data_IF_520081235881
#
_entry.id   IF_520081235881
#
_cell.length_a   1.000
_cell.length_b   1.000
_cell.length_c   1.000
_cell.angle_alpha   90.00
_cell.angle_beta   90.00
_cell.angle_gamma   90.00
#
_symmetry.space_group_name_H-M   'P 1'
#
loop_
_entity.id
_entity.type
_entity.pdbx_description
1 polymer ?
#
# COMPACT_ATOMS: atom_id res chain seq x y z
N UNK A 1 45.81 -15.33 7.22
CA UNK A 1 46.07 -14.70 8.18
C UNK A 1 44.82 -13.28 7.70
N UNK A 2 43.97 -13.30 8.95
CA UNK A 2 43.40 -12.20 8.39
C UNK A 2 41.61 -12.35 8.22
N UNK A 3 41.20 -13.31 8.47
CA UNK A 3 39.37 -13.67 8.75
C UNK A 3 39.23 -12.51 9.88
N UNK A 4 38.12 -11.43 9.05
CA UNK A 4 37.34 -9.92 9.72
C UNK A 4 36.23 -10.40 9.82
N UNK A 5 36.31 -10.46 11.78
CA UNK A 5 35.09 -10.79 12.40
C UNK A 5 34.52 -9.95 12.31
N UNK A 6 33.21 -9.69 12.15
CA UNK A 6 32.47 -8.66 11.80
C UNK A 6 31.71 -8.50 13.52
N UNK A 7 32.34 -8.06 14.25
CA UNK A 7 31.71 -7.37 15.79
C UNK A 7 30.32 -6.78 15.85
N UNK A 8 29.30 -7.19 15.81
CA UNK A 8 28.12 -6.21 16.19
C UNK A 8 28.66 -5.85 18.19
N UNK A 9 28.30 -4.25 17.97
CA UNK A 9 28.38 -4.14 18.87
C UNK A 9 26.90 -4.51 20.08
N UNK A 10 26.79 -5.18 20.90
CA UNK A 10 25.78 -5.53 21.83
C UNK A 10 25.03 -4.26 22.43
N UNK A 11 23.99 -4.38 21.89
CA UNK A 11 23.18 -3.04 22.50
C UNK A 11 22.64 -3.52 23.49
N UNK A 12 22.82 -2.78 24.88
CA UNK A 12 22.04 -3.25 26.23
C UNK A 12 20.81 -3.78 26.12
N UNK A 13 20.52 -4.55 26.49
CA UNK A 13 19.07 -5.23 26.56
C UNK A 13 18.32 -4.43 27.82
N UNK A 14 17.55 -3.35 27.64
CA UNK A 14 16.38 -3.52 28.73
C UNK A 14 16.07 -4.80 29.38
N UNK A 15 16.36 -4.92 30.75
CA UNK A 15 16.19 -5.72 31.60
C UNK A 15 14.60 -6.12 31.57
N UNK A 16 14.85 -7.29 31.15
CA UNK A 16 13.81 -8.04 30.59
C UNK A 16 13.26 -9.17 31.61
N UNK A 17 12.69 -9.10 32.34
CA UNK A 17 12.34 -9.62 33.86
C UNK A 17 10.92 -10.40 32.87
N UNK A 18 11.12 -11.53 32.99
CA UNK A 18 9.48 -12.24 32.57
C UNK A 18 8.68 -12.15 33.85
N UNK A 19 7.79 -11.29 34.23
CA UNK A 19 6.97 -11.08 34.64
C UNK A 19 5.32 -12.43 34.63
N UNK A 20 5.50 -13.56 35.26
CA UNK A 20 4.70 -14.13 35.15
C UNK A 20 3.25 -13.45 36.21
N UNK A 21 2.26 -13.74 35.81
CA UNK A 21 0.96 -12.91 36.28
C UNK A 21 0.86 -13.05 38.17
N UNK A 22 1.64 -14.26 38.58
CA UNK A 22 2.12 -14.18 40.02
C UNK A 22 3.37 -13.04 40.22
N UNK A 23 4.14 -12.22 39.94
CA UNK A 23 5.23 -12.07 40.30
C UNK A 23 4.66 -9.72 40.18
N UNK A 24 3.90 -9.63 39.98
CA UNK A 24 3.22 -8.11 40.47
C UNK A 24 2.57 -8.44 41.98
N UNK A 25 1.68 -9.37 41.99
CA UNK A 25 1.19 -9.66 43.73
C UNK A 25 2.41 -9.87 44.43
N UNK A 26 3.07 -10.86 44.03
CA UNK A 26 4.48 -10.87 45.11
C UNK A 26 5.25 -9.73 45.03
N UNK A 27 5.49 -8.89 44.27
CA UNK A 27 6.14 -7.22 44.40
C UNK A 27 5.07 -5.93 45.38
N UNK A 28 4.03 -6.37 44.77
CA UNK A 28 3.16 -5.68 45.57
C UNK A 28 2.74 -5.93 47.25
N UNK A 29 2.82 -7.29 47.82
CA UNK A 29 2.88 -7.31 48.67
C UNK A 29 4.15 -7.13 49.68
N UNK A 30 4.98 -7.27 48.92
CA UNK A 30 6.76 -6.61 49.28
C UNK A 30 6.61 -5.02 49.77
N UNK A 31 6.04 -4.23 48.97
CA UNK A 31 5.75 -2.74 48.95
C UNK A 31 4.76 -2.61 50.18
N UNK A 32 3.42 -3.55 50.27
CA UNK A 32 2.66 -3.11 50.99
C UNK A 32 3.21 -3.35 52.54
N UNK A 33 4.38 -4.49 52.73
CA UNK A 33 4.65 -4.32 54.00
C UNK A 33 5.79 -3.56 54.75
N UNK A 34 6.35 -2.84 53.23
CA UNK A 34 7.45 -1.91 53.65
C UNK A 34 6.26 -0.37 54.42
N UNK A 35 5.19 -0.31 53.41
CA UNK A 35 4.50 0.78 53.76
C UNK A 35 4.13 0.36 55.23
N UNK A 36 3.37 -0.57 55.73
CA UNK A 36 3.39 -0.74 57.49
C UNK A 36 4.08 -0.47 58.15
N UNK A 37 5.81 -0.62 57.41
CA UNK A 37 6.28 -0.06 58.73
C UNK A 37 6.88 1.15 59.05
N UNK A 38 6.25 1.78 57.78
CA UNK A 38 6.61 3.63 58.37
C UNK A 38 5.56 4.07 59.55
N UNK A 39 6.46 5.17 60.15
CA UNK A 39 5.64 5.51 60.93
C UNK A 39 5.08 7.32 60.28
N UNK A 40 3.92 6.62 60.39
CA UNK A 40 2.93 7.33 59.50
C UNK A 40 1.31 7.03 60.03
N UNK A 41 0.73 7.82 60.33
CA UNK A 41 -0.99 7.87 60.59
C UNK A 41 -1.42 6.98 59.38
N UNK A 42 -2.33 6.00 60.13
CA UNK A 42 -3.09 4.79 58.84
C UNK A 42 -3.38 5.50 57.98
N UNK A 43 -4.44 7.01 58.31
CA UNK A 43 -5.04 7.36 56.83
C UNK A 43 -4.08 7.61 55.64
N UNK A 44 -2.59 7.77 56.14
CA UNK A 44 -1.66 8.13 54.89
C UNK A 44 -1.12 6.89 54.42
N UNK A 45 -1.11 6.01 55.33
CA UNK A 45 -0.94 4.32 54.26
C UNK A 45 -1.68 4.16 53.63
N UNK A 46 -2.87 4.25 54.65
CA UNK A 46 -3.78 3.61 53.50
C UNK A 46 -4.22 4.73 52.36
N UNK A 47 -3.96 5.62 51.97
CA UNK A 47 -3.71 6.45 51.00
C UNK A 47 -2.72 6.17 50.11
N UNK A 48 -1.58 5.72 50.56
CA UNK A 48 -0.08 5.09 49.86
C UNK A 48 -1.02 3.87 49.24
N UNK A 49 -0.86 2.67 50.00
CA UNK A 49 -1.70 1.60 49.35
C UNK A 49 -2.71 1.73 48.33
N UNK A 50 -3.68 3.00 48.19
CA UNK A 50 -5.06 2.35 47.79
C UNK A 50 -4.50 3.49 46.18
N UNK A 51 -4.05 4.86 46.50
CA UNK A 51 -3.11 5.98 45.68
C UNK A 51 -2.17 4.96 44.75
N UNK A 52 -1.09 5.25 45.71
CA UNK A 52 0.47 5.21 44.68
C UNK A 52 0.57 3.51 44.72
N UNK A 53 -0.23 2.75 45.39
CA UNK A 53 0.46 0.95 44.92
C UNK A 53 -0.29 0.23 44.01
N UNK A 54 -1.81 0.40 44.32
CA UNK A 54 -2.69 -0.09 43.28
C UNK A 54 -2.31 0.81 41.85
N UNK A 55 -2.20 2.06 42.05
CA UNK A 55 -2.33 2.89 40.76
C UNK A 55 -0.67 1.82 39.87
N UNK A 56 0.59 1.44 40.73
CA UNK A 56 1.81 0.99 40.22
C UNK A 56 1.43 -0.30 39.59
N UNK A 57 0.94 -1.13 40.87
CA UNK A 57 0.38 -2.93 40.22
C UNK A 57 -0.52 -2.75 39.06
N UNK A 58 -1.57 -1.47 38.79
CA UNK A 58 -2.61 -1.57 37.62
C UNK A 58 -1.54 -1.13 36.66
N UNK A 59 -0.51 -0.16 36.42
CA UNK A 59 0.63 0.08 35.07
C UNK A 59 1.34 -1.17 35.23
N UNK A 60 1.97 -1.85 35.50
CA UNK A 60 2.66 -3.09 35.53
C UNK A 60 1.87 -4.01 34.66
N UNK A 61 0.93 -4.19 35.67
CA UNK A 61 0.10 -5.39 34.88
C UNK A 61 -0.37 -4.86 33.57
N UNK A 62 -0.77 -3.57 33.37
CA UNK A 62 -1.47 -3.51 31.71
C UNK A 62 -0.36 -3.08 31.19
N UNK A 63 1.46 -2.96 31.19
CA UNK A 63 2.57 -2.62 30.53
C UNK A 63 2.72 -4.04 29.64
N UNK A 64 2.50 -5.24 30.96
CA UNK A 64 2.71 -6.64 30.33
C UNK A 64 1.86 -7.16 29.69
N UNK A 65 0.62 -6.34 30.09
CA UNK A 65 -0.24 -7.45 29.01
C UNK A 65 -0.59 -6.81 27.32
N UNK A 66 0.01 -5.26 27.11
CA UNK A 66 0.16 -4.48 26.15
C UNK A 66 1.48 -5.05 25.75
N UNK A 67 2.29 -5.33 26.07
CA UNK A 67 3.80 -5.92 25.47
C UNK A 67 3.27 -7.13 24.80
N UNK A 68 2.58 -8.14 25.65
CA UNK A 68 2.07 -10.00 25.29
C UNK A 68 1.30 -9.70 24.13
N UNK A 69 0.48 -8.67 23.92
CA UNK A 69 -0.39 -8.71 22.57
C UNK A 69 0.17 -7.80 21.59
N UNK A 70 1.08 -7.19 21.90
CA UNK A 70 1.82 -6.62 20.57
C UNK A 70 3.23 -7.67 19.97
N UNK A 71 3.52 -8.38 20.69
CA UNK A 71 4.30 -9.62 20.28
C UNK A 71 3.58 -10.66 19.72
N UNK A 72 2.55 -10.71 20.32
CA UNK A 72 1.66 -11.98 19.76
C UNK A 72 0.79 -11.79 17.88
N UNK A 73 0.70 -10.37 18.10
CA UNK A 73 -0.34 -9.91 16.73
C UNK A 73 1.22 -9.57 16.10
N UNK A 74 2.23 -9.36 16.25
CA UNK A 74 3.38 -9.39 15.50
C UNK A 74 4.11 -10.51 14.81
N UNK A 75 3.61 -11.33 15.62
CA UNK A 75 4.53 -13.03 15.30
C UNK A 75 3.57 -13.42 14.42
N UNK A 76 1.71 -13.37 14.52
CA UNK A 76 0.68 -13.63 13.67
C UNK A 76 1.09 -13.22 12.37
N UNK A 77 1.42 -12.04 12.07
CA UNK A 77 1.41 -10.75 10.88
C UNK A 77 3.16 -11.82 9.67
N UNK A 78 4.22 -11.99 10.63
CA UNK A 78 5.39 -12.48 10.45
C UNK A 78 4.95 -14.25 9.82
N UNK A 79 4.55 -14.63 10.48
CA UNK A 79 4.31 -16.70 10.28
C UNK A 79 3.15 -16.61 9.33
N UNK A 80 2.31 -15.59 9.41
CA UNK A 80 0.88 -15.40 8.30
C UNK A 80 1.83 -15.05 6.84
N UNK A 81 2.63 -13.77 7.27
CA UNK A 81 3.39 -13.31 5.85
C UNK A 81 4.09 -14.72 5.19
N UNK A 82 4.79 -15.72 5.79
CA UNK A 82 5.57 -16.59 5.36
C UNK A 82 5.51 -17.98 4.87
N UNK A 83 3.41 -18.28 5.92
CA UNK A 83 2.88 -18.92 5.52
C UNK A 83 2.32 -19.15 4.01
N UNK A 84 1.34 -17.91 3.53
CA UNK A 84 0.68 -17.60 3.04
C UNK A 84 1.32 -17.84 1.01
N UNK A 85 2.56 -17.73 0.84
CA UNK A 85 3.50 -18.06 -0.39
C UNK A 85 3.73 -19.10 -0.08
N UNK A 86 3.88 -20.16 1.07
CA UNK A 86 4.08 -21.69 0.80
C UNK A 86 2.60 -22.28 0.71
N UNK A 87 1.02 -21.59 1.28
CA UNK A 87 0.11 -22.45 0.78
C UNK A 87 -0.21 -22.09 -0.64
N UNK A 88 0.07 -21.13 -0.77
CA UNK A 88 -0.02 -20.98 -2.75
C UNK A 88 0.66 -21.68 -3.65
N UNK A 89 1.96 -21.77 -3.32
CA UNK A 89 3.20 -22.63 -4.28
C UNK A 89 2.69 -23.87 -4.17
N UNK A 90 1.95 -24.39 -2.97
CA UNK A 90 1.63 -26.10 -2.99
C UNK A 90 0.55 -26.73 -3.88
N UNK A 91 0.06 -25.70 -4.64
CA UNK A 91 -0.75 -26.14 -5.91
C UNK A 91 -1.04 -27.26 -6.80
N UNK A 92 0.20 -28.40 -6.72
CA UNK A 92 0.44 -29.41 -7.60
C UNK A 92 -0.71 -30.71 -6.59
N UNK A 93 -2.02 -30.74 -6.62
CA UNK A 93 -2.51 -31.59 -6.47
C UNK A 93 -4.18 -31.66 -6.57
N UNK A 94 -5.08 -32.19 -6.77
CA UNK A 94 -6.79 -32.40 -7.49
C UNK A 94 -7.01 -31.24 -7.00
N UNK A 95 -7.93 -30.71 -7.91
CA UNK A 95 -8.77 -29.79 -8.82
C UNK A 95 -9.27 -29.23 -6.80
N UNK A 96 -9.81 -30.42 -6.31
CA UNK A 96 -10.35 -29.94 -4.80
C UNK A 96 -9.50 -29.72 -3.87
N UNK A 97 -8.23 -29.80 -3.64
CA UNK A 97 -7.45 -29.45 -3.02
C UNK A 97 -6.73 -27.74 -3.46
N UNK A 98 -6.95 -27.62 -4.60
CA UNK A 98 -6.40 -26.07 -4.89
C UNK A 98 -7.40 -25.69 -4.27
N UNK A 99 -8.46 -25.43 -4.25
CA UNK A 99 -9.66 -24.52 -3.96
C UNK A 99 -9.70 -24.48 -2.41
N UNK A 100 -9.51 -25.61 -1.89
CA UNK A 100 -9.65 -25.48 -0.15
C UNK A 100 -8.71 -24.51 0.27
N UNK A 101 -7.17 -25.00 -0.50
CA UNK A 101 -5.61 -23.90 -0.50
C UNK A 101 -6.05 -22.42 -0.41
N UNK A 102 -6.58 -22.44 -1.76
CA UNK A 102 -7.06 -20.72 -2.34
C UNK A 102 -7.95 -20.39 -0.86
N UNK A 103 -9.47 -21.04 -0.56
CA UNK A 103 -9.75 -20.17 0.63
C UNK A 103 -9.06 -20.33 1.70
N UNK A 104 -8.07 -21.25 2.30
CA UNK A 104 -7.58 -21.00 3.24
C UNK A 104 -6.37 -19.95 3.18
N UNK A 105 -5.47 -19.30 2.03
CA UNK A 105 -4.78 -18.56 1.85
C UNK A 105 -5.48 -17.07 1.91
N UNK A 106 -6.69 -17.29 1.44
CA UNK A 106 -7.65 -15.77 1.65
C UNK A 106 -7.94 -15.30 2.77
N UNK A 107 -8.68 -16.46 3.51
CA UNK A 107 -8.54 -16.51 5.13
C UNK A 107 -7.93 -15.85 5.70
N UNK A 108 -6.71 -16.96 5.60
CA UNK A 108 -5.14 -16.27 6.14
C UNK A 108 -4.55 -14.82 5.73
N UNK A 109 -4.82 -14.62 4.57
CA UNK A 109 -4.20 -13.22 4.43
C UNK A 109 -5.56 -11.87 4.93
N UNK A 110 -6.49 -12.49 5.02
CA UNK A 110 -7.38 -11.43 6.15
C UNK A 110 -7.21 -11.39 7.41
N UNK A 111 -6.54 -12.50 8.04
CA UNK A 111 -6.33 -12.30 9.85
C UNK A 111 -4.70 -11.72 9.70
N UNK A 112 -3.91 -11.86 8.80
CA UNK A 112 -2.56 -10.95 9.15
C UNK A 112 -3.13 -9.44 8.69
N UNK A 113 -4.03 -9.17 7.93
CA UNK A 113 -4.17 -7.92 7.37
C UNK A 113 -4.70 -7.16 8.78
N UNK A 114 -6.14 -8.08 9.70
CA UNK A 114 -6.62 -7.90 9.99
C UNK A 114 -5.61 -7.36 11.53
N UNK A 115 -4.92 -8.05 11.64
CA UNK A 115 -3.35 -8.39 12.78
C UNK A 115 -2.58 -6.75 12.52
N UNK A 116 -2.16 -6.62 11.43
CA UNK A 116 -1.42 -6.02 11.09
C UNK A 116 -2.37 -4.60 11.18
N UNK A 117 -3.71 -4.28 11.09
CA UNK A 117 -4.51 -3.66 11.33
C UNK A 117 -4.62 -2.73 12.67
N UNK A 118 -4.56 -4.05 13.27
CA UNK A 118 -4.89 -3.63 14.99
C UNK A 118 -3.81 -3.32 15.77
N UNK A 119 -2.13 -3.66 15.00
CA UNK A 119 -1.24 -3.11 15.72
C UNK A 119 -0.90 -1.92 15.51
N UNK A 120 -0.74 -1.72 14.34
CA UNK A 120 -0.46 0.18 14.11
C UNK A 120 -2.06 0.80 14.44
N UNK A 121 -3.48 0.41 14.92
CA UNK A 121 -4.15 1.26 15.58
C UNK A 121 -4.03 1.49 16.97
N UNK A 122 -4.10 0.56 17.80
CA UNK A 122 -3.48 0.39 19.22
C UNK A 122 -2.39 0.51 19.30
N UNK A 123 -1.42 1.01 18.54
CA UNK A 123 0.11 1.21 18.74
C UNK A 123 0.75 0.57 19.99
N UNK A 124 0.00 -0.63 20.28
CA UNK A 124 1.22 -1.49 21.61
C UNK A 124 2.25 -1.32 21.87
N UNK A 125 3.22 -1.06 21.20
CA UNK A 125 4.54 -0.96 21.47
C UNK A 125 5.11 0.71 21.94
N UNK A 126 3.98 1.74 21.80
CA UNK A 126 4.54 2.76 22.16
C UNK A 126 3.56 2.58 23.69
N UNK A 127 2.61 2.65 23.32
CA UNK A 127 1.53 2.54 24.76
C UNK A 127 2.50 1.75 26.31
N UNK A 128 3.49 0.27 25.27
CA UNK A 128 3.60 -0.57 26.67
C UNK A 128 4.87 0.39 27.06
N UNK A 129 5.83 1.21 26.35
CA UNK A 129 6.96 1.91 26.64
C UNK A 129 6.19 2.97 28.10
N UNK A 130 5.09 3.62 27.66
CA UNK A 130 5.10 4.60 28.29
C UNK A 130 4.38 4.18 29.88
N UNK A 131 3.62 3.52 29.96
CA UNK A 131 3.25 2.56 31.10
C UNK A 131 4.44 2.14 32.00
N UNK A 132 5.45 1.43 31.16
CA UNK A 132 6.35 0.96 31.52
C UNK A 132 7.41 1.92 32.29
N UNK A 133 7.40 3.30 31.61
CA UNK A 133 8.54 4.03 31.95
C UNK A 133 7.50 4.65 33.54
N UNK A 134 6.37 5.08 33.66
CA UNK A 134 5.36 5.64 34.41
C UNK A 134 5.62 4.26 35.71
N UNK A 135 5.54 3.44 35.29
CA UNK A 135 5.62 2.13 36.49
C UNK A 135 7.12 2.50 37.26
N UNK A 136 7.94 2.28 36.54
CA UNK A 136 9.52 2.62 36.96
C UNK A 136 9.80 3.81 37.46
N UNK A 137 9.36 4.97 37.16
CA UNK A 137 9.45 6.42 37.43
C UNK A 137 8.66 6.43 38.83
N UNK A 138 7.11 5.82 39.28
CA UNK A 138 7.26 6.32 40.46
C UNK A 138 7.50 4.43 41.28
N UNK A 139 8.13 3.55 40.93
CA UNK A 139 8.90 2.29 41.88
C UNK A 139 10.10 3.39 42.13
N UNK A 140 11.06 3.66 41.73
CA UNK A 140 12.39 4.84 41.77
C UNK A 140 11.47 6.07 42.61
N UNK A 141 10.50 6.97 42.81
CA UNK A 141 9.85 7.87 43.65
C UNK A 141 10.05 6.98 45.03
N UNK A 142 8.77 5.79 44.86
CA UNK A 142 8.50 4.81 46.14
C UNK A 142 10.15 4.42 46.96
N UNK A 143 10.47 4.18 46.60
CA UNK A 143 12.34 3.78 47.12
C UNK A 143 12.91 4.90 47.54
N UNK A 144 13.14 6.01 46.73
CA UNK A 144 13.63 7.41 47.19
C UNK A 144 12.76 8.13 48.46
N UNK A 145 11.72 7.77 48.41
CA UNK A 145 10.95 8.18 49.80
C UNK A 145 11.02 7.44 50.49
N UNK A 146 10.90 5.41 50.68
CA UNK A 146 11.35 5.09 52.04
C UNK A 146 12.84 4.92 52.30
N UNK A 147 13.94 5.51 51.84
CA UNK A 147 15.27 5.68 52.13
C UNK A 147 15.33 7.07 52.15
N UNK A 148 14.48 8.13 52.28
CA UNK A 148 14.31 9.74 52.44
C UNK A 148 16.04 9.96 51.65
N UNK A 149 15.82 9.26 50.64
CA UNK A 149 17.00 9.74 49.49
C UNK A 149 16.56 10.49 48.16
N UNK A 150 17.57 11.26 47.26
CA UNK A 150 17.07 11.81 46.08
C UNK A 150 16.37 13.24 46.95
N UNK A 151 15.42 13.42 46.28
CA UNK A 151 14.66 14.50 46.33
C UNK A 151 13.95 14.48 47.94
N UNK A 152 14.06 13.79 48.60
CA UNK A 152 12.92 13.67 50.36
C UNK A 152 14.67 13.93 51.24
N UNK A 153 16.23 14.23 50.43
CA UNK A 153 17.33 13.94 51.74
C UNK A 153 16.86 15.40 52.47
N UNK A 154 16.31 16.36 52.02
CA UNK A 154 15.70 17.56 52.94
C UNK A 154 15.28 17.22 53.91
N UNK A 155 14.22 15.97 54.59
CA UNK A 155 13.78 15.73 55.60
C UNK A 155 13.85 14.67 56.41
N UNK A 156 13.16 14.36 57.83
CA UNK A 156 14.69 14.20 58.78
C UNK A 156 13.23 12.55 59.25
N UNK A 157 12.17 13.05 58.81
CA UNK A 157 11.19 11.74 58.63
C UNK A 157 10.28 11.70 57.98
N UNK A 158 9.70 10.42 57.80
CA UNK A 158 8.57 10.30 56.59
C UNK A 158 7.31 10.87 56.40
N UNK A 159 6.58 11.35 57.71
CA UNK A 159 5.77 12.23 57.85
C UNK A 159 6.12 13.55 57.48
N UNK A 160 7.22 13.65 57.42
CA UNK A 160 7.77 15.64 56.62
C UNK A 160 7.49 15.12 55.57
N UNK A 161 7.90 14.16 54.61
CA UNK A 161 8.65 13.62 53.28
C UNK A 161 7.05 13.17 52.80
N UNK A 162 6.29 13.32 53.63
CA UNK A 162 4.64 12.15 52.70
C UNK A 162 3.73 12.99 51.72
N UNK A 163 4.12 14.61 52.14
CA UNK A 163 3.29 15.53 51.80
C UNK A 163 4.12 15.78 49.61
N UNK A 164 5.02 15.80 50.11
CA UNK A 164 6.26 15.97 48.62
C UNK A 164 6.05 14.63 48.13
N UNK A 165 5.93 13.65 48.45
CA UNK A 165 5.52 12.35 47.78
C UNK A 165 4.64 12.45 46.93
N UNK A 166 3.26 12.71 47.84
CA UNK A 166 1.96 12.66 47.72
C UNK A 166 2.35 13.47 46.34
N UNK A 167 2.29 14.32 46.52
CA UNK A 167 2.87 15.77 44.84
C UNK A 167 3.36 15.25 43.89
N UNK A 168 3.96 14.40 44.37
CA UNK A 168 5.05 13.80 42.75
C UNK A 168 4.34 12.80 42.47
N UNK A 169 3.97 11.97 43.26
CA UNK A 169 2.75 10.36 42.84
C UNK A 169 1.67 11.34 41.83
N UNK A 170 1.15 12.21 42.36
CA UNK A 170 -0.07 13.16 41.54
C UNK A 170 0.65 13.94 40.31
N UNK A 171 1.66 14.03 40.54
CA UNK A 171 2.48 14.34 39.13
C UNK A 171 2.86 13.84 37.56
N UNK A 172 3.05 12.40 38.37
CA UNK A 172 3.34 11.52 37.67
C UNK A 172 1.88 11.18 37.26
N UNK A 173 1.17 10.63 37.47
CA UNK A 173 -0.76 10.20 37.56
C UNK A 173 -0.86 11.55 35.97
N UNK A 174 -0.69 12.55 36.65
CA UNK A 174 -1.17 13.78 35.77
C UNK A 174 -0.51 14.14 34.44
N UNK A 175 0.88 13.38 34.17
CA UNK A 175 1.81 13.36 33.61
C UNK A 175 1.45 11.88 32.23
N UNK A 176 0.93 11.33 32.66
CA UNK A 176 0.92 9.94 32.21
C UNK A 176 -0.45 10.28 31.46
N UNK A 177 -1.70 10.96 32.09
CA UNK A 177 -2.87 11.50 31.05
C UNK A 177 -2.63 12.40 30.29
N UNK A 178 -2.17 13.57 30.54
CA UNK A 178 -1.50 14.65 29.64
C UNK A 178 -0.67 13.81 28.29
N UNK A 179 0.19 12.81 28.76
CA UNK A 179 1.03 12.58 27.87
C UNK A 179 -0.24 11.53 26.68
N UNK A 180 -0.76 11.01 27.78
CA UNK A 180 -1.65 10.11 26.94
C UNK A 180 -2.52 10.75 25.71
N UNK A 181 -3.04 12.11 26.36
CA UNK A 181 -3.82 13.71 25.49
C UNK A 181 -3.01 13.52 24.18
N UNK A 182 -1.93 13.95 24.66
CA UNK A 182 -0.94 14.95 23.75
C UNK A 182 -0.77 13.45 22.74
N UNK A 183 -0.11 12.73 22.84
CA UNK A 183 0.62 11.84 21.77
C UNK A 183 -1.12 11.11 21.08
N UNK A 184 -2.07 11.02 21.56
CA UNK A 184 -3.30 10.82 20.40
C UNK A 184 -3.40 12.39 19.47
N UNK A 185 -3.11 13.36 20.10
CA UNK A 185 -3.34 14.49 18.91
C UNK A 185 -2.16 14.51 18.17
N UNK A 186 -0.77 14.13 18.29
CA UNK A 186 0.17 13.86 17.45
C UNK A 186 0.16 12.89 16.56
N UNK A 187 -0.53 11.53 16.85
CA UNK A 187 -0.63 10.79 16.04
C UNK A 187 -1.97 11.25 15.13
N UNK A 188 -3.14 12.15 15.29
CA UNK A 188 -3.91 12.67 14.31
C UNK A 188 -3.26 13.32 13.77
N UNK A 189 -2.08 14.46 13.81
CA UNK A 189 -1.74 14.99 12.84
C UNK A 189 -0.80 14.31 11.98
N UNK A 190 -0.23 13.48 12.09
CA UNK A 190 0.69 12.28 11.44
C UNK A 190 -0.29 11.51 10.53
N UNK A 191 -1.36 10.87 10.72
CA UNK A 191 -2.06 10.36 10.27
C UNK A 191 -2.66 11.27 8.52
N UNK A 192 -3.28 12.50 9.60
CA UNK A 192 -3.66 13.47 8.58
C UNK A 192 -2.50 14.04 6.96
N UNK A 193 -0.71 14.59 7.96
CA UNK A 193 0.12 14.63 6.76
C UNK A 193 0.48 13.47 5.69
N UNK A 194 0.10 12.29 6.62
CA UNK A 194 0.80 10.86 5.91
C UNK A 194 -0.31 10.60 4.31
N UNK A 195 -2.14 11.13 5.14
CA UNK A 195 -2.74 11.18 4.37
C UNK A 195 -2.71 12.10 3.17
N UNK A 196 -2.36 13.22 3.51
CA UNK A 196 -2.45 14.73 2.12
C UNK A 196 -1.20 14.32 1.84
N UNK A 197 -0.04 13.49 1.88
CA UNK A 197 1.18 13.17 1.23
C UNK A 197 0.46 12.37 0.05
N UNK A 198 0.04 11.15 0.61
CA UNK A 198 -0.54 10.26 0.08
C UNK A 198 -1.62 10.26 -1.37
N UNK A 199 -2.71 11.29 -0.87
CA UNK A 199 -3.44 12.58 -1.77
C UNK A 199 -2.79 13.12 -3.00
N UNK A 200 -1.50 13.36 -2.55
CA UNK A 200 -0.41 14.79 -3.39
C UNK A 200 -0.16 13.99 -4.64
N UNK A 201 0.61 12.73 -3.80
CA UNK A 201 1.75 11.84 -4.61
C UNK A 201 0.25 11.11 -5.65
N UNK A 202 -1.12 10.71 -5.47
CA UNK A 202 -2.46 9.99 -6.23
C UNK A 202 -2.60 11.24 -7.29
N UNK A 203 -2.32 12.55 -6.64
CA UNK A 203 -2.94 13.35 -7.83
C UNK A 203 -1.88 14.01 -8.82
N UNK A 204 -0.59 13.59 -8.11
CA UNK A 204 0.49 13.91 -9.17
C UNK A 204 0.93 12.80 -10.25
N UNK A 205 0.87 11.67 -9.91
CA UNK A 205 0.53 10.48 -10.87
C UNK A 205 -0.18 10.42 -11.67
N UNK A 206 -1.78 11.02 -11.01
CA UNK A 206 -2.93 11.11 -12.09
C UNK A 206 -2.66 12.31 -12.90
N UNK A 207 -2.26 13.50 -12.69
CA UNK A 207 -1.84 14.52 -13.65
C UNK A 207 -0.90 14.16 -14.76
N UNK A 208 0.12 13.33 -14.14
CA UNK A 208 1.30 13.35 -15.16
C UNK A 208 0.66 12.43 -16.13
N UNK A 209 0.22 11.02 -15.94
CA UNK A 209 -0.81 9.90 -16.66
C UNK A 209 -2.01 10.79 -17.91
N UNK A 210 -2.54 12.24 -17.45
CA UNK A 210 -3.24 12.79 -18.42
C UNK A 210 -2.52 13.47 -18.86
N UNK A 211 -1.33 13.98 -18.73
CA UNK A 211 -0.29 15.14 -19.90
C UNK A 211 0.14 14.20 -20.89
N UNK A 212 0.30 12.90 -20.15
CA UNK A 212 1.00 11.68 -21.34
C UNK A 212 -0.29 11.47 -22.59
N UNK A 213 -1.02 11.28 -21.87
CA UNK A 213 -2.52 11.19 -22.44
C UNK A 213 -2.81 11.50 -24.05
N UNK A 214 -3.10 13.23 -23.34
CA UNK A 214 -3.11 14.65 -24.20
C UNK A 214 -1.24 14.62 -24.97
N UNK A 215 -0.77 14.03 -25.10
CA UNK A 215 0.66 14.11 -26.07
C UNK A 215 0.59 13.14 -26.53
N UNK A 216 0.24 11.99 -26.28
CA UNK A 216 -0.61 10.76 -27.29
C UNK A 216 -1.40 11.11 -28.23
N UNK A 217 -2.62 11.91 -27.42
CA UNK A 217 -3.27 12.17 -28.67
C UNK A 217 -2.98 13.53 -29.49
N UNK A 218 -2.07 14.93 -29.39
CA UNK A 218 -1.55 15.03 -30.13
C UNK A 218 -0.37 14.53 -30.96
N UNK A 219 -0.22 13.51 -31.02
CA UNK A 219 0.98 13.07 -31.71
C UNK A 219 -0.08 11.75 -32.87
N UNK A 220 -0.74 11.45 -31.98
CA UNK A 220 -1.69 10.26 -32.97
C UNK A 220 -2.54 11.36 -33.88
N UNK A 221 -2.79 12.77 -33.74
CA UNK A 221 -3.67 13.73 -34.66
C UNK A 221 -2.60 14.53 -35.73
N UNK A 222 -1.50 14.50 -35.11
CA UNK A 222 -0.15 14.83 -36.46
C UNK A 222 -0.05 13.87 -37.15
N UNK A 223 0.24 12.65 -36.48
CA UNK A 223 0.14 11.22 -37.70
C UNK A 223 -0.92 11.09 -38.18
N UNK A 224 -2.09 11.13 -38.15
CA UNK A 224 -3.38 11.63 -39.11
C UNK A 224 -3.01 12.41 -40.30
N UNK A 225 -2.47 13.26 -40.00
CA UNK A 225 -2.47 14.89 -41.25
C UNK A 225 -1.54 14.14 -41.78
N UNK A 226 -0.26 13.70 -41.39
CA UNK A 226 0.86 13.13 -42.44
C UNK A 226 0.31 11.93 -43.46
N UNK A 227 -0.60 11.31 -43.00
CA UNK A 227 -1.13 10.22 -43.63
C UNK A 227 -2.23 10.53 -44.40
N UNK A 228 -2.66 11.41 -43.91
CA UNK A 228 -3.76 12.09 -45.06
C UNK A 228 -3.40 13.03 -46.46
N UNK A 229 -1.88 13.80 -45.89
CA UNK A 229 -0.85 14.02 -46.99
C UNK A 229 -0.17 13.04 -47.97
N UNK A 230 0.49 12.27 -47.34
CA UNK A 230 0.89 10.92 -48.11
C UNK A 230 -0.14 10.49 -48.90
N UNK A 231 -1.46 10.37 -48.28
CA UNK A 231 -2.59 9.75 -49.23
C UNK A 231 -2.99 10.69 -50.66
N UNK A 232 -2.74 11.87 -50.25
CA UNK A 232 -3.25 12.86 -51.86
C UNK A 232 -1.84 13.07 -52.54
N UNK A 233 -0.18 12.90 -52.05
CA UNK A 233 0.66 12.91 -53.20
C UNK A 233 0.29 11.12 -54.06
N UNK A 234 0.00 10.61 -53.29
CA UNK A 234 0.06 9.43 -54.03
C UNK A 234 -1.09 9.46 -54.63
N UNK A 235 -2.21 9.86 -54.61
CA UNK A 235 -3.39 10.09 -55.39
C UNK A 235 -2.91 10.89 -56.68
N UNK A 236 -2.38 11.85 -56.47
CA UNK A 236 -1.32 12.43 -57.58
C UNK A 236 -0.49 12.19 -58.30
N UNK A 237 0.06 10.99 -57.72
CA UNK A 237 1.27 10.59 -58.72
C UNK A 237 0.55 9.38 -59.11
N UNK A 238 -0.51 8.69 -59.01
CA UNK A 238 -1.68 8.02 -59.78
C UNK A 238 -2.29 8.73 -60.91
N UNK A 239 -2.94 9.61 -60.66
CA UNK A 239 -3.52 9.98 -61.99
C UNK A 239 -2.58 11.00 -62.59
N UNK A 240 -1.46 11.25 -62.46
CA UNK A 240 -0.39 11.51 -63.58
C UNK A 240 0.14 10.33 -64.24
N UNK A 241 0.55 9.00 -63.72
CA UNK A 241 0.78 7.68 -63.98
C UNK A 241 -0.48 7.24 -65.42
N UNK A 242 -1.73 7.51 -64.97
CA UNK A 242 -2.85 7.54 -65.59
C UNK A 242 -3.23 7.72 -66.75
N UNK A 243 -2.66 9.59 -66.54
CA UNK A 243 -2.46 10.19 -67.58
C UNK A 243 -1.64 9.33 -68.95
N UNK A 244 -0.38 9.41 -68.29
CA UNK A 244 0.76 8.68 -69.11
C UNK A 244 0.33 7.53 -69.62
N UNK A 245 -0.40 6.49 -69.15
CA UNK A 245 -0.84 5.57 -69.30
C UNK A 245 -1.76 5.74 -70.93
N UNK A 246 -2.71 6.66 -70.32
CA UNK A 246 -3.48 7.12 -71.26
C UNK A 246 -2.98 7.50 -73.29
N UNK A 247 -1.85 8.71 -72.96
CA UNK A 247 -1.05 9.11 -73.67
C UNK A 247 -0.48 8.24 -74.53
N UNK A 248 0.35 7.30 -73.69
CA UNK A 248 0.95 6.32 -74.28
C UNK A 248 0.02 5.42 -74.89
N UNK A 249 -1.21 4.93 -75.12
CA UNK A 249 -2.18 4.13 -75.59
C UNK A 249 -2.74 4.83 -76.52
N UNK A 250 -2.99 6.28 -76.74
CA UNK A 250 -3.19 7.37 -77.41
C UNK A 250 -1.86 7.12 -79.02
N UNK A 251 -0.94 6.83 -78.70
CA UNK A 251 0.81 7.02 -79.36
C UNK A 251 0.85 5.34 -80.40
N UNK A 252 0.54 4.61 -78.84
CA UNK A 252 0.44 3.54 -79.92
C UNK A 252 -1.13 2.85 -81.47
N UNK A 253 -1.88 3.48 -80.85
CA UNK A 253 -3.27 3.52 -81.37
C UNK A 253 -2.25 4.63 -82.68
N UNK A 254 -1.68 5.53 -82.57
CA UNK A 254 -1.25 5.78 -83.68
C UNK A 254 -0.09 5.01 -84.59
N UNK A 255 0.86 4.72 -83.72
CA UNK A 255 1.50 3.27 -85.15
C UNK A 255 0.87 2.55 -84.82
N UNK A 256 -0.66 1.89 -84.60
CA UNK A 256 -1.00 1.15 -84.86
C UNK A 256 -1.96 1.18 -86.02
N UNK A 257 -2.38 2.85 -86.21
CA UNK A 257 -2.78 3.23 -87.94
C UNK A 257 -1.51 3.20 -88.58
N UNK A 258 -0.41 3.41 -88.56
CA UNK A 258 0.73 3.97 -89.33
C UNK A 258 1.39 2.46 -89.47
N UNK A 259 1.20 1.47 -89.03
CA UNK A 259 1.45 -0.19 -89.15
C UNK A 259 0.59 -0.79 -90.28
N UNK A 260 -0.76 -0.19 -90.13
CA UNK A 260 -2.26 -1.10 -91.13
C UNK A 260 -2.01 -0.54 -92.67
N UNK A 261 -0.87 0.49 -92.94
CA UNK A 261 -1.04 1.10 -94.38
C UNK A 261 0.11 0.34 -95.05
N UNK A 262 0.37 -0.86 -94.92
CA UNK A 262 1.48 -1.77 -95.87
C UNK A 262 0.72 -3.07 -95.63
N UNK A 263 0.14 -3.79 -95.70
CA UNK A 263 -0.33 -5.14 -96.59
C UNK A 263 -1.42 -4.97 -97.14
N UNK A 264 -1.66 -5.32 -98.55
CA UNK A 264 -2.51 -6.04 -99.56
C UNK A 264 -3.63 -4.91 -100.36
N UNK A 265 -3.05 -4.49 -101.19
CA UNK A 265 -4.50 -4.53 -101.99
C UNK A 265 -4.47 -5.99 -102.54
N UNK A 266 -5.66 -5.89 -103.17
CA UNK A 266 -6.69 -6.76 -104.11
C UNK A 266 -6.66 -8.36 -103.58
N UNK A 267 -8.12 -8.73 -103.55
CA UNK A 267 -9.08 -8.42 -104.19
C UNK A 267 -10.15 -9.24 -104.02
N UNK A 268 -11.78 -9.02 -103.78
CA UNK A 268 -12.83 -10.01 -104.39
C UNK A 268 -13.41 -11.17 -103.42
N UNK A 269 -14.60 -10.27 -102.66
CA UNK A 269 -15.95 -11.06 -102.96
C UNK A 269 -16.19 -12.13 -102.37
N UNK A 270 -18.14 -11.75 -102.19
CA UNK A 270 -18.61 -12.90 -101.75
C UNK A 270 -18.30 -13.77 -100.70
N UNK A 271 -19.55 -14.26 -99.32
CA UNK A 271 -21.17 -13.25 -99.61
C UNK A 271 -22.05 -13.90 -98.76
N UNK A 272 -23.31 -13.49 -97.86
CA UNK A 272 -23.85 -13.87 -96.97
C UNK A 272 -23.63 -15.11 -96.25
N UNK A 273 -24.03 -14.41 -94.49
CA UNK A 273 -25.61 -14.29 -93.85
C UNK A 273 -25.83 -14.19 -92.46
N UNK A 274 -26.98 -13.93 -92.02
CA UNK A 274 -27.61 -13.73 -90.68
C UNK A 274 -26.96 -14.62 -89.66
N UNK A 275 -27.37 -14.44 -88.50
CA UNK A 275 -28.08 -14.81 -87.24
C UNK A 275 -27.94 -14.35 -86.09
N UNK A 276 -28.87 -13.51 -85.32
CA UNK A 276 -29.45 -13.10 -84.07
C UNK A 276 -28.34 -13.89 -82.60
N UNK A 277 -29.07 -13.07 -81.59
CA UNK A 277 -29.13 -13.94 -80.52
C UNK A 277 -27.99 -13.43 -79.27
N UNK A 278 -28.41 -12.47 -78.27
CA UNK A 278 -29.05 -12.91 -76.92
C UNK A 278 -27.86 -14.48 -76.13
N UNK A 279 -28.05 -14.04 -74.71
CA UNK A 279 -28.39 -13.44 -73.48
C UNK A 279 -27.57 -13.38 -72.63
N UNK A 280 -27.80 -12.71 -71.05
CA UNK A 280 -27.60 -13.11 -70.29
C UNK A 280 -26.03 -13.20 -69.22
N UNK A 281 -26.17 -12.58 -68.23
CA UNK A 281 -25.79 -13.01 -66.82
C UNK A 281 -24.09 -12.92 -66.34
N UNK A 282 -23.74 -12.87 -65.29
CA UNK A 282 -24.42 -12.11 -63.95
C UNK A 282 -23.33 -11.26 -63.02
N UNK A 283 -23.66 -10.77 -62.27
CA UNK A 283 -23.06 -9.81 -60.99
C UNK A 283 -22.82 -10.94 -59.94
N UNK A 284 -21.86 -11.11 -58.86
CA UNK A 284 -22.27 -10.80 -57.99
C UNK A 284 -21.50 -9.30 -56.96
N UNK A 285 -22.03 -8.42 -56.78
CA UNK A 285 -22.81 -8.16 -54.65
C UNK A 285 -21.63 -7.89 -53.72
N UNK A 286 -22.71 -6.75 -53.46
CA UNK A 286 -21.97 -6.08 -52.05
C UNK A 286 -21.42 -6.78 -51.01
N UNK A 287 -20.82 -6.27 -50.34
CA UNK A 287 -20.28 -6.18 -49.34
C UNK A 287 -20.40 -5.04 -48.04
N UNK A 288 -21.00 -4.39 -47.92
CA UNK A 288 -20.92 -3.67 -46.74
C UNK A 288 -20.49 -3.57 -45.45
N UNK A 289 -19.22 -3.38 -44.64
CA UNK A 289 -19.05 -3.13 -43.28
C UNK A 289 -19.18 -2.45 -42.48
N UNK A 290 -20.54 -2.46 -41.20
CA UNK A 290 -20.82 -2.19 -40.58
C UNK A 290 -19.87 -1.30 -39.54
N UNK A 291 -20.28 0.07 -39.19
CA UNK A 291 -19.49 0.45 -37.86
C UNK A 291 -20.48 0.34 -37.21
N UNK A 292 -19.36 -0.66 -35.70
CA UNK A 292 -20.06 -0.41 -34.56
C UNK A 292 -19.59 0.62 -33.61
N UNK A 293 -21.04 1.15 -33.09
CA UNK A 293 -21.17 2.01 -31.68
C UNK A 293 -20.95 1.64 -30.91
N UNK A 294 -20.41 2.26 -30.21
CA UNK A 294 -19.58 2.87 -28.67
C UNK A 294 -20.78 3.11 -28.22
N UNK A 295 -21.40 2.30 -26.83
CA UNK A 295 -22.39 2.18 -26.00
C UNK A 295 -21.31 2.34 -24.59
N UNK A 296 -22.26 3.51 -24.38
CA UNK A 296 -21.67 4.31 -22.68
C UNK A 296 -22.70 3.63 -21.69
N UNK A 297 -22.38 2.84 -20.90
CA UNK A 297 -23.22 2.66 -20.19
C UNK A 297 -22.33 3.96 -18.73
N UNK A 298 -23.55 4.94 -18.22
CA UNK A 298 -23.91 5.21 -16.63
C UNK A 298 -23.55 4.04 -15.87
#
# INVERSE_FOLDING_TARGET
MCEKAFFLPQLPHPLCSPSSPNATDATGHDISGLIDQLDLSELRKDFLKQRWLDQLLWLEGRATKNRDRHYALRLTTIVGGVIIPALVGFGKGTAQWQEWFGWAAFGLSQVVAISAAIEEFFAYGENYRNYRNTAEGLKIEGWEFFQLTGSYRQFETDTDAYTAFSERVEQYIKQDVQGFISNLQERQKEDKKKTEETVKQNVEIAMEKLNQQLQLQAQLEAKLNQLEEEKRNLEEQKQQLEQERLAQLQSNSEKSAEVVSDKLSEVSNVGIDCHEDEEIGTAPAATAIQYSSYKSAD
#
